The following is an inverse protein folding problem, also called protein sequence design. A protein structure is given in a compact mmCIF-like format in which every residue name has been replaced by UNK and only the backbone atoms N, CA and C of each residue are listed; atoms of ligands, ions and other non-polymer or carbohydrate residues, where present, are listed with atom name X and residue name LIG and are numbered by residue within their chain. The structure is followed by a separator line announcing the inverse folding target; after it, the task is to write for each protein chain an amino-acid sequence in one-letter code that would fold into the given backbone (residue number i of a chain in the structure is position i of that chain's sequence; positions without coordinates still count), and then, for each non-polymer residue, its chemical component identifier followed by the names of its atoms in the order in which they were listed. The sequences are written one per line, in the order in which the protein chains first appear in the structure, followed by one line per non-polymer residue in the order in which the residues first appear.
data_IF_905443440244
#
_entry.id   IF_905443440244
#
_cell.length_a   1.000
_cell.length_b   1.000
_cell.length_c   1.000
_cell.angle_alpha   90.00
_cell.angle_beta   90.00
_cell.angle_gamma   90.00
#
_symmetry.space_group_name_H-M   'P 1'
#
loop_
_entity.id
_entity.type
_entity.pdbx_description
1 polymer ?
#
# COMPACT_ATOMS: atom_id res chain seq x y z
N UNK A 1 7.12 11.07 -13.03
CA UNK A 1 5.87 10.62 -13.81
C UNK A 1 5.32 11.98 -14.61
N UNK A 2 4.47 11.85 -15.76
CA UNK A 2 4.19 12.91 -16.46
C UNK A 2 3.07 13.56 -15.12
N UNK A 3 2.70 15.01 -15.55
CA UNK A 3 1.98 15.49 -14.98
C UNK A 3 0.60 15.13 -14.71
N UNK A 4 -0.04 14.62 -15.98
CA UNK A 4 -1.60 14.12 -16.71
C UNK A 4 -1.59 12.78 -15.47
N UNK A 5 -0.21 11.89 -15.32
CA UNK A 5 -0.60 10.53 -14.80
C UNK A 5 -0.71 11.04 -13.05
N UNK A 6 -0.08 12.10 -12.50
CA UNK A 6 -0.42 12.29 -11.20
C UNK A 6 -1.91 12.61 -10.71
N UNK A 7 -2.38 13.83 -11.73
CA UNK A 7 -3.84 14.12 -11.56
C UNK A 7 -5.02 13.02 -11.95
N UNK A 8 -4.62 11.89 -12.79
CA UNK A 8 -5.52 10.89 -13.04
C UNK A 8 -5.22 10.21 -11.69
N UNK A 9 -4.40 10.22 -10.73
CA UNK A 9 -3.94 9.32 -9.78
C UNK A 9 -4.83 9.98 -8.39
N UNK A 10 -4.36 11.20 -8.81
CA UNK A 10 -5.67 12.26 -7.66
C UNK A 10 -6.90 11.68 -7.60
N UNK A 11 -7.47 11.90 -8.80
CA UNK A 11 -8.94 12.03 -8.89
C UNK A 11 -9.04 10.52 -8.60
N UNK A 12 -8.47 9.10 -8.91
CA UNK A 12 -8.52 7.85 -8.65
C UNK A 12 -8.68 7.84 -7.02
N UNK A 13 -8.02 8.08 -6.29
CA UNK A 13 -8.02 7.87 -4.72
C UNK A 13 -9.23 8.92 -4.27
N UNK A 14 -9.75 10.26 -4.78
CA UNK A 14 -10.76 10.82 -4.71
C UNK A 14 -12.16 10.53 -4.51
N UNK A 15 -11.88 9.55 -6.08
CA UNK A 15 -13.36 9.06 -6.14
C UNK A 15 -13.35 7.59 -6.20
N UNK A 16 -13.31 6.71 -5.28
CA UNK A 16 -13.05 5.28 -4.95
C UNK A 16 -13.83 4.11 -5.22
N UNK A 17 -15.30 5.04 -5.89
CA UNK A 17 -16.01 4.60 -6.26
C UNK A 17 -16.75 4.20 -7.66
N UNK A 18 -15.61 5.50 -8.22
CA UNK A 18 -16.08 5.95 -9.80
C UNK A 18 -14.58 5.34 -10.60
N UNK A 19 -14.81 4.88 -12.13
CA UNK A 19 -13.96 4.81 -12.69
C UNK A 19 -13.29 5.91 -13.71
N UNK A 20 -12.14 6.35 -13.17
CA UNK A 20 -11.34 7.56 -13.78
C UNK A 20 -10.95 7.37 -15.13
N UNK A 21 -11.28 7.51 -16.77
CA UNK A 21 -10.50 7.14 -17.47
C UNK A 21 -10.50 6.23 -18.10
N UNK A 22 -11.22 5.22 -17.69
CA UNK A 22 -11.57 3.38 -17.80
C UNK A 22 -10.94 2.72 -17.09
N UNK A 23 -9.77 3.46 -15.73
CA UNK A 23 -9.32 2.75 -14.99
C UNK A 23 -9.94 1.89 -14.06
N UNK A 24 -9.82 1.06 -13.35
CA UNK A 24 -10.49 -0.23 -12.72
C UNK A 24 -10.78 1.26 -10.94
N UNK A 25 -11.93 0.76 -10.85
CA UNK A 25 -12.30 1.98 -9.40
C UNK A 25 -10.99 1.66 -8.49
N UNK A 26 -11.09 2.51 -7.70
CA UNK A 26 -10.08 2.34 -6.16
C UNK A 26 -10.94 1.41 -5.14
N UNK A 27 -12.07 1.33 -4.98
CA UNK A 27 -12.80 0.30 -4.58
C UNK A 27 -12.22 -1.54 -4.47
N UNK A 28 -12.30 -1.74 -5.70
CA UNK A 28 -12.18 -2.98 -6.94
C UNK A 28 -10.88 -3.18 -6.58
N UNK A 29 -9.60 -1.97 -7.13
CA UNK A 29 -8.52 -2.69 -6.48
C UNK A 29 -7.94 -2.67 -5.57
N UNK A 30 -8.55 -2.29 -4.43
CA UNK A 30 -8.16 -2.31 -2.90
C UNK A 30 -8.92 -3.84 -2.66
N UNK A 31 -10.12 -4.31 -3.12
CA UNK A 31 -10.86 -5.37 -2.30
C UNK A 31 -9.73 -6.67 -3.10
N UNK A 32 -9.28 -6.31 -4.19
CA UNK A 32 -8.18 -7.62 -5.42
C UNK A 32 -6.61 -7.39 -4.58
N UNK A 33 -6.18 -5.95 -4.08
CA UNK A 33 -5.05 -6.53 -3.69
C UNK A 33 -5.05 -6.79 -2.22
N UNK A 34 -6.28 -6.57 -1.10
CA UNK A 34 -6.49 -7.45 0.29
C UNK A 34 -7.12 -9.09 0.27
N UNK A 35 -7.60 -9.57 -1.31
CA UNK A 35 -7.96 -10.84 -1.35
C UNK A 35 -6.41 -11.52 -1.36
N UNK A 36 -5.86 -10.57 -2.62
CA UNK A 36 -4.37 -11.62 -2.64
C UNK A 36 -3.23 -11.99 -1.54
N UNK A 37 -3.39 -10.83 -0.94
CA UNK A 37 -2.60 -10.99 0.25
C UNK A 37 -3.14 -11.64 1.44
N UNK A 38 -4.63 -11.94 1.24
CA UNK A 38 -4.89 -12.96 2.30
C UNK A 38 -4.72 -14.29 1.76
N UNK A 39 -5.09 -14.58 0.81
CA UNK A 39 -4.70 -15.94 -0.05
C UNK A 39 -3.19 -16.41 0.10
N UNK A 40 -1.72 -15.47 0.59
CA UNK A 40 -0.73 -15.61 0.48
C UNK A 40 -0.70 -15.91 1.80
N UNK A 41 -0.97 -15.14 2.78
CA UNK A 41 -1.33 -15.35 4.72
C UNK A 41 -2.04 -16.24 4.88
N UNK A 42 -2.97 -17.07 4.07
CA UNK A 42 -4.02 -18.40 4.13
C UNK A 42 -2.59 -19.43 4.00
N UNK A 43 -1.57 -19.37 3.54
CA UNK A 43 -0.54 -20.75 3.21
C UNK A 43 0.32 -20.42 4.55
N UNK A 44 0.32 -21.43 5.25
CA UNK A 44 0.94 -21.62 6.34
C UNK A 44 2.05 -22.17 6.32
N UNK A 45 3.35 -20.91 6.21
CA UNK A 45 4.39 -21.02 6.07
C UNK A 45 5.77 -19.85 6.92
N UNK A 46 7.06 -20.67 7.61
CA UNK A 46 7.83 -20.68 8.66
C UNK A 46 7.92 -18.75 8.07
N UNK A 47 7.92 -17.93 8.44
CA UNK A 47 9.25 -16.55 8.26
C UNK A 47 8.41 -15.46 8.12
N UNK A 48 8.92 -14.46 7.45
CA UNK A 48 8.67 -12.93 7.33
C UNK A 48 8.89 -13.22 5.96
N UNK A 49 7.68 -12.17 5.02
CA UNK A 49 7.01 -12.45 4.26
C UNK A 49 6.98 -10.77 3.50
N UNK A 50 7.42 -11.07 2.05
CA UNK A 50 8.15 -9.93 1.38
C UNK A 50 7.04 -9.61 0.12
N UNK A 51 5.82 -8.46 0.48
CA UNK A 51 5.17 -8.39 -0.69
C UNK A 51 5.94 -7.49 -1.77
N UNK A 52 6.08 -7.54 -3.03
CA UNK A 52 6.76 -6.34 -3.96
C UNK A 52 5.83 -5.98 -5.20
N UNK A 53 5.64 -5.06 -5.24
CA UNK A 53 4.89 -4.75 -6.21
C UNK A 53 4.58 -3.06 -6.09
N UNK A 54 3.11 -2.34 -6.51
CA UNK A 54 3.22 -1.11 -7.15
C UNK A 54 2.66 0.35 -5.56
N UNK A 55 3.05 0.92 -6.01
CA UNK A 55 2.57 2.02 -4.52
C UNK A 55 0.94 2.10 -4.46
N UNK A 56 0.53 2.35 -5.78
CA UNK A 56 -1.35 2.67 -5.60
C UNK A 56 -1.71 1.55 -4.82
N UNK A 57 -1.39 0.17 -5.31
CA UNK A 57 -2.36 -0.78 -4.40
C UNK A 57 -1.90 -1.05 -3.25
N UNK A 58 -0.55 -0.74 -3.11
CA UNK A 58 0.09 -0.86 -1.45
C UNK A 58 -0.29 0.07 -0.06
N UNK A 59 -0.54 1.37 -1.48
CA UNK A 59 -1.53 2.22 -0.26
C UNK A 59 -2.76 2.11 -0.16
N UNK A 60 -3.50 1.68 -1.23
CA UNK A 60 -4.83 0.83 -0.77
C UNK A 60 -5.01 0.00 -0.04
N UNK A 61 -3.67 -0.95 0.30
CA UNK A 61 -3.86 -1.97 1.14
C UNK A 61 -3.40 -1.45 2.82
N UNK A 62 -2.22 -0.91 2.92
CA UNK A 62 -2.18 -0.08 3.91
C UNK A 62 -3.40 0.80 4.47
N UNK A 63 -4.38 1.57 3.97
CA UNK A 63 -5.52 2.20 4.57
C UNK A 63 -6.16 0.86 5.00
N UNK A 64 -6.71 -0.14 3.57
CA UNK A 64 -7.68 -1.38 4.55
C UNK A 64 -6.93 -1.89 5.64
N UNK A 65 -5.56 -1.87 5.91
CA UNK A 65 -5.21 -2.77 7.48
C UNK A 65 -5.29 -1.82 8.51
N UNK A 66 -5.32 -0.02 7.95
CA UNK A 66 -5.12 0.73 9.62
C UNK A 66 -6.86 1.07 9.71
N UNK A 67 -7.46 0.33 8.92
CA UNK A 67 -9.13 0.65 8.82
C UNK A 67 -9.62 2.24 8.28
N UNK A 68 -8.70 2.72 7.47
CA UNK A 68 -8.96 4.41 6.65
C UNK A 68 -9.46 4.27 5.55
N UNK A 69 -9.98 5.68 5.65
CA UNK A 69 -10.56 5.87 3.93
C UNK A 69 -9.66 5.83 2.98
N UNK A 70 -9.73 4.98 1.46
CA UNK A 70 -9.44 5.88 0.64
C UNK A 70 -8.69 7.22 0.13
N UNK A 71 -7.69 7.59 0.17
CA UNK A 71 -7.22 8.58 0.41
C UNK A 71 -5.89 8.25 -0.45
N UNK A 72 -5.55 9.48 -1.11
CA UNK A 72 -3.95 9.68 -1.58
C UNK A 72 -2.72 10.55 -0.53
N UNK A 73 -3.63 10.61 0.46
CA UNK A 73 -2.52 11.31 1.78
C UNK A 73 -1.71 10.41 2.21
N UNK A 74 -2.21 9.07 1.85
CA UNK A 74 -1.33 8.10 2.65
C UNK A 74 -0.40 7.17 1.44
N UNK A 75 -0.20 8.10 0.54
CA UNK A 75 0.57 7.75 -0.78
C UNK A 75 2.24 7.52 -0.31
N UNK A 76 2.61 6.69 -1.16
CA UNK A 76 4.46 6.44 -0.85
C UNK A 76 5.14 7.60 -1.06
N UNK A 77 6.40 7.95 -0.49
CA UNK A 77 7.05 9.07 -0.98
C UNK A 77 7.49 9.01 -2.99
N UNK A 78 8.05 9.73 -3.18
CA UNK A 78 8.58 9.69 -4.21
C UNK A 78 9.78 9.24 -4.61
N UNK A 79 10.11 8.43 -5.58
CA UNK A 79 10.95 7.84 -6.31
C UNK A 79 11.08 6.13 -6.25
N UNK A 80 9.84 5.77 -5.52
CA UNK A 80 9.84 4.09 -5.30
C UNK A 80 10.82 3.97 -4.43
N UNK A 81 10.52 2.18 -4.14
CA UNK A 81 11.48 2.08 -3.44
C UNK A 81 11.09 2.43 -1.74
N UNK A 82 10.19 2.21 -1.35
CA UNK A 82 9.62 2.17 -0.13
C UNK A 82 8.66 1.00 0.23
N UNK A 83 8.61 0.56 1.68
CA UNK A 83 7.77 -0.23 2.44
C UNK A 83 7.14 0.19 3.74
N UNK A 84 6.25 -0.44 4.06
CA UNK A 84 5.60 -0.58 5.15
C UNK A 84 5.26 -2.00 6.29
N UNK A 85 5.87 -2.09 7.34
CA UNK A 85 5.54 -3.18 7.92
C UNK A 85 4.44 -3.59 8.54
N UNK A 86 4.17 -4.82 8.37
CA UNK A 86 2.19 -5.14 9.23
C UNK A 86 2.79 -6.67 9.76
N UNK A 87 2.39 -6.31 11.20
CA UNK A 87 2.75 -7.42 12.32
C UNK A 87 1.23 -8.29 12.06
N UNK A 88 1.70 -9.44 11.26
CA UNK A 88 0.03 -10.64 11.48
C UNK A 88 -0.64 -10.31 12.13
N UNK A 89 0.24 -11.13 13.34
CA UNK A 89 -0.41 -12.18 14.58
C UNK A 89 -1.08 -10.99 15.47
N UNK A 90 -0.53 -9.82 15.49
CA UNK A 90 -1.13 -8.51 16.32
C UNK A 90 -1.78 -7.83 15.33
N UNK A 91 -2.65 -7.92 13.92
CA UNK A 91 -2.85 -7.37 12.59
C UNK A 91 -3.08 -6.04 12.46
N UNK A 92 -1.49 -5.76 12.89
CA UNK A 92 -1.13 -4.26 12.86
C UNK A 92 -0.38 -3.70 12.08
N UNK A 93 -0.38 -2.40 11.38
CA UNK A 93 0.93 -1.87 11.19
C UNK A 93 1.79 -1.55 12.09
N UNK A 94 2.84 -1.93 11.18
CA UNK A 94 3.94 -1.23 12.56
C UNK A 94 4.74 0.01 12.21
N UNK A 95 5.12 0.33 11.28
CA UNK A 95 4.81 1.59 10.67
C UNK A 95 4.64 1.49 9.05
N UNK A 96 3.96 3.02 8.50
CA UNK A 96 3.89 3.37 7.46
C UNK A 96 5.17 3.55 6.56
N UNK A 97 4.78 3.95 5.09
CA UNK A 97 6.09 4.24 4.34
C UNK A 97 7.05 4.27 4.52
N UNK A 98 8.37 3.52 4.55
CA UNK A 98 9.78 4.36 4.99
C UNK A 98 10.12 3.65 3.34
N UNK A 99 11.82 5.07 3.45
CA UNK A 99 12.46 4.70 2.15
C UNK A 99 13.28 2.77 2.64
N UNK A 100 13.41 1.61 1.93
CA UNK A 100 13.96 0.52 2.05
C UNK A 100 15.54 0.79 1.86
N UNK A 101 16.02 1.64 1.77
CA UNK A 101 17.25 2.08 1.49
C UNK A 101 17.66 2.66 2.59
N UNK A 102 17.07 3.40 3.41
CA UNK A 102 17.50 3.90 4.56
C UNK A 102 18.33 3.06 5.86
N UNK A 103 19.34 3.18 6.33
CA UNK A 103 20.04 2.27 6.96
C UNK A 103 19.41 2.21 8.33
N UNK A 104 19.28 1.29 8.94
CA UNK A 104 18.43 1.15 10.05
C UNK A 104 18.94 1.43 10.89
N UNK A 105 17.93 2.81 12.42
CA UNK A 105 18.62 3.17 12.96
C UNK A 105 19.88 2.68 14.27
N UNK A 106 20.97 3.38 13.67
CA UNK A 106 21.73 2.61 14.99
C UNK A 106 20.99 2.76 16.54
N UNK A 107 21.07 1.61 16.94
CA UNK A 107 20.65 1.44 18.49
C UNK A 107 21.81 1.55 18.81
N UNK A 108 22.36 2.94 19.35
CA UNK A 108 23.37 3.28 20.16
C UNK A 108 23.10 2.33 21.35
N UNK A 109 23.76 1.26 22.19
CA UNK A 109 24.15 1.34 23.16
C UNK A 109 25.56 1.06 23.98
#
# INVERSE_FOLDING_TARGET
PPPEFEAVADQFFANPHSSIRGWERAIDAQRRIVSEVDAVLGVDGPGDIAFVGHGGVGTLLLLSLTGREISREADQPAGGGNYFAYEISMRRVVHAWRPIDRPAPRLDG
#
